data_IF_929260386226
#
_entry.id   IF_929260386226
#
_cell.length_a   1.000
_cell.length_b   1.000
_cell.length_c   1.000
_cell.angle_alpha   90.00
_cell.angle_beta   90.00
_cell.angle_gamma   90.00
#
_symmetry.space_group_name_H-M   'P 1'
#
loop_
_entity.id
_entity.type
_entity.pdbx_description
1 polymer ?
#
# COMPACT_ATOMS: atom_id res chain seq x y z
N UNK A 1 12.63 33.91 17.40
CA UNK A 1 12.84 32.26 17.16
C UNK A 1 13.39 31.83 15.98
N UNK A 2 14.16 30.74 15.79
CA UNK A 2 14.90 30.25 14.90
C UNK A 2 14.92 28.76 14.78
N UNK A 3 14.63 28.32 13.78
CA UNK A 3 15.19 26.82 13.80
C UNK A 3 15.72 26.23 11.94
N UNK A 4 16.72 25.49 12.19
CA UNK A 4 17.40 24.62 10.89
C UNK A 4 16.37 24.22 10.26
N UNK A 5 16.50 24.35 8.66
CA UNK A 5 15.96 23.79 7.72
C UNK A 5 15.92 22.04 7.97
N UNK A 6 17.04 21.35 8.84
CA UNK A 6 17.11 19.81 9.04
C UNK A 6 16.37 19.71 10.40
N UNK A 7 16.18 20.69 11.33
CA UNK A 7 15.14 20.36 12.65
C UNK A 7 13.81 20.16 12.02
N UNK A 8 13.45 21.50 11.64
CA UNK A 8 12.15 21.36 10.63
C UNK A 8 11.13 20.31 9.86
N UNK A 9 12.59 19.50 9.01
CA UNK A 9 12.43 18.93 8.16
C UNK A 9 12.07 17.32 9.26
N UNK A 10 13.11 17.16 10.44
CA UNK A 10 12.82 15.96 10.88
C UNK A 10 11.56 16.44 11.88
N UNK A 11 10.63 17.45 12.37
CA UNK A 11 9.62 17.75 12.78
C UNK A 11 8.67 17.22 12.10
N UNK A 12 8.52 17.87 10.59
CA UNK A 12 7.21 17.22 9.91
C UNK A 12 6.92 16.11 10.01
N UNK A 13 8.66 15.76 9.42
CA UNK A 13 8.82 13.76 9.22
C UNK A 13 8.76 13.18 10.18
N UNK A 14 8.31 13.49 11.49
CA UNK A 14 8.00 12.92 12.93
C UNK A 14 9.59 11.95 12.88
N UNK A 15 10.79 12.05 12.76
CA UNK A 15 11.65 11.34 12.91
C UNK A 15 12.85 12.48 13.91
N UNK A 16 12.35 13.29 14.36
CA UNK A 16 13.15 13.56 15.56
C UNK A 16 14.40 12.50 16.18
N UNK A 17 13.78 11.32 16.54
CA UNK A 17 14.55 10.21 17.22
C UNK A 17 15.70 9.89 16.38
N UNK A 18 15.50 9.42 15.06
CA UNK A 18 15.72 8.76 14.26
C UNK A 18 17.02 9.64 13.59
N UNK A 19 16.42 10.79 13.69
CA UNK A 19 17.25 11.83 12.70
C UNK A 19 18.58 12.42 14.27
N UNK A 20 17.98 12.79 15.36
CA UNK A 20 19.54 12.65 16.36
C UNK A 20 19.86 11.41 16.75
N UNK A 21 19.74 9.95 16.03
CA UNK A 21 20.84 8.77 16.55
C UNK A 21 21.66 9.54 15.39
N UNK A 22 21.51 9.10 14.26
CA UNK A 22 21.96 9.41 12.85
C UNK A 22 23.30 11.10 12.79
N UNK A 23 22.22 12.07 13.67
CA UNK A 23 23.67 13.68 13.47
C UNK A 23 24.15 13.52 15.15
N UNK A 24 24.97 14.20 14.88
CA UNK A 24 25.46 14.58 16.01
C UNK A 24 24.48 15.99 16.78
N UNK A 25 25.27 16.02 18.02
CA UNK A 25 24.46 17.14 18.81
C UNK A 25 24.25 18.79 17.80
N UNK A 26 25.52 18.67 17.03
CA UNK A 26 25.68 20.03 16.32
C UNK A 26 24.71 20.68 15.23
N UNK A 27 23.62 19.38 14.62
CA UNK A 27 22.60 19.44 14.31
C UNK A 27 21.29 20.16 14.97
N UNK A 28 21.34 19.84 16.41
CA UNK A 28 20.43 20.97 17.09
C UNK A 28 20.85 21.69 18.21
N UNK A 29 20.07 22.75 18.33
CA UNK A 29 19.87 24.10 18.65
C UNK A 29 20.69 23.65 20.32
N UNK A 30 21.74 23.81 20.91
CA UNK A 30 22.48 23.35 22.14
C UNK A 30 22.19 24.38 23.07
N UNK A 31 21.81 25.79 22.99
CA UNK A 31 21.62 26.73 24.22
C UNK A 31 21.18 26.73 24.80
N UNK A 32 21.53 26.86 26.09
CA UNK A 32 20.74 26.89 27.39
C UNK A 32 19.73 27.99 27.20
N UNK A 33 18.59 28.04 28.07
CA UNK A 33 17.61 29.17 28.18
C UNK A 33 16.65 28.90 27.72
N UNK A 34 15.32 29.52 27.07
CA UNK A 34 14.08 29.05 27.17
C UNK A 34 13.75 28.59 25.88
N UNK A 35 13.25 27.25 25.16
CA UNK A 35 12.97 26.76 24.02
C UNK A 35 11.90 26.02 24.34
N UNK A 36 11.47 25.20 22.68
CA UNK A 36 10.81 24.16 22.35
C UNK A 36 11.70 23.26 22.05
N UNK A 37 11.42 22.04 22.94
CA UNK A 37 11.97 20.79 22.77
C UNK A 37 10.65 19.49 22.20
N UNK A 38 10.94 18.66 21.14
CA UNK A 38 10.45 17.21 21.00
C UNK A 38 10.95 15.94 21.53
N UNK A 39 10.50 15.47 21.46
CA UNK A 39 10.08 14.01 22.33
C UNK A 39 9.91 12.51 21.49
N UNK A 40 10.92 12.04 20.82
CA UNK A 40 10.40 10.91 20.18
C UNK A 40 10.76 9.35 20.90
N UNK A 41 10.14 7.98 20.22
CA UNK A 41 11.25 6.93 21.06
C UNK A 41 11.72 6.06 19.83
N UNK A 42 12.36 5.80 20.26
CA UNK A 42 13.86 4.87 19.78
C UNK A 42 13.87 3.54 20.09
N UNK A 43 13.65 2.61 19.22
CA UNK A 43 13.74 0.96 19.87
C UNK A 43 15.37 1.01 19.70
N UNK A 44 16.06 0.04 20.70
CA UNK A 44 17.21 0.15 20.95
C UNK A 44 17.50 -1.07 19.84
N UNK A 45 18.73 -0.93 19.50
CA UNK A 45 19.15 -1.75 18.11
C UNK A 45 18.39 -1.04 16.99
N UNK A 46 17.72 0.08 16.41
CA UNK A 46 17.06 -0.32 15.02
C UNK A 46 17.56 0.92 14.73
N UNK A 47 19.06 2.19 15.00
CA UNK A 47 19.21 3.17 14.99
C UNK A 47 18.36 3.93 15.11
N UNK A 48 17.36 4.59 15.92
CA UNK A 48 16.98 5.73 16.08
C UNK A 48 15.12 5.22 15.51
N UNK A 49 14.95 4.46 14.78
CA UNK A 49 13.84 3.74 14.18
C UNK A 49 12.79 3.43 15.39
N UNK A 50 11.29 3.45 15.41
CA UNK A 50 10.19 3.14 15.65
C UNK A 50 10.08 1.69 15.96
N UNK A 51 8.63 1.26 15.67
CA UNK A 51 7.82 0.12 16.03
C UNK A 51 8.17 -0.64 14.70
N UNK A 52 7.21 -1.82 14.20
CA UNK A 52 7.08 -2.37 13.39
C UNK A 52 5.43 -1.78 13.15
N UNK A 53 4.61 -2.33 12.09
CA UNK A 53 3.18 -2.30 11.85
C UNK A 53 2.35 -3.48 12.93
N UNK A 54 3.00 -4.50 13.53
CA UNK A 54 2.36 -5.36 13.87
C UNK A 54 2.84 -5.09 15.40
N UNK A 55 3.64 -4.66 15.84
CA UNK A 55 4.02 -4.12 17.29
C UNK A 55 3.45 -3.15 17.10
N UNK A 56 2.86 -2.24 16.75
CA UNK A 56 1.85 -1.14 16.97
C UNK A 56 0.60 -1.41 17.24
N UNK A 57 -0.24 -2.67 16.45
CA UNK A 57 -1.09 -3.12 17.01
C UNK A 57 -1.27 -4.21 18.57
N UNK A 58 0.06 -4.36 18.55
CA UNK A 58 0.10 -4.71 19.76
C UNK A 58 -0.20 -3.93 21.32
N UNK A 59 0.79 -2.41 20.40
CA UNK A 59 0.93 -1.71 21.34
C UNK A 59 -0.51 -0.62 21.32
N UNK A 60 -1.37 -0.57 20.43
CA UNK A 60 -2.70 -0.42 20.13
C UNK A 60 -3.58 -0.95 21.22
N UNK A 61 -3.18 -2.49 21.18
CA UNK A 61 -4.34 -3.34 21.82
C UNK A 61 -4.09 -3.25 23.39
N UNK A 62 -2.47 -3.26 24.20
CA UNK A 62 -2.21 -3.05 25.32
C UNK A 62 -2.84 -1.89 25.68
N UNK A 63 -2.70 -0.43 25.25
CA UNK A 63 -3.24 0.71 25.48
C UNK A 63 -4.69 0.48 26.12
N UNK A 64 -5.57 -0.29 25.41
CA UNK A 64 -7.06 -0.54 25.58
C UNK A 64 -6.91 -1.35 26.67
N UNK A 65 -6.83 -2.62 26.83
CA UNK A 65 -6.10 -3.32 28.22
C UNK A 65 -6.20 -2.37 29.34
N UNK A 66 -5.32 -0.97 29.58
CA UNK A 66 -4.48 -0.31 30.46
C UNK A 66 -5.96 0.78 30.62
N UNK A 67 -6.33 1.11 29.64
CA UNK A 67 -7.52 1.72 29.86
C UNK A 67 -9.07 1.21 30.58
N UNK A 68 -9.32 -0.23 30.19
CA UNK A 68 -10.33 -0.95 31.27
C UNK A 68 -9.84 -1.55 32.33
N UNK A 69 -8.28 -1.66 32.30
CA UNK A 69 -8.00 -1.85 33.79
C UNK A 69 -8.11 -0.69 34.45
N UNK A 70 -7.80 0.56 34.19
CA UNK A 70 -8.38 1.93 34.70
C UNK A 70 -9.91 2.13 35.30
N UNK A 71 -10.48 1.72 34.23
CA UNK A 71 -12.25 1.55 34.68
C UNK A 71 -12.40 0.46 35.81
N UNK A 72 -11.69 -0.90 35.55
CA UNK A 72 -12.23 -1.97 36.26
C UNK A 72 -11.68 -1.28 37.93
N UNK A 73 -10.41 -0.41 38.00
CA UNK A 73 -10.21 0.10 39.31
C UNK A 73 -11.03 1.06 40.19
N UNK A 74 -12.19 1.50 38.91
CA UNK A 74 -13.19 2.23 39.61
C UNK A 74 -14.25 1.72 40.28
N UNK A 75 -14.37 0.09 40.31
CA UNK A 75 -15.46 -0.40 40.80
C UNK A 75 -14.89 -1.23 42.32
N UNK A 76 -15.78 -0.58 42.91
CA UNK A 76 -15.84 -1.27 44.49
C UNK A 76 -14.75 -3.09 44.20
N UNK A 77 -14.09 -3.24 44.76
CA UNK A 77 -13.23 -4.29 44.76
C UNK A 77 -14.02 -5.61 45.29
N UNK A 78 -14.48 -5.40 46.22
CA UNK A 78 -15.81 -6.60 46.16
C UNK A 78 -16.56 -6.85 45.97
N UNK A 79 -17.17 -6.00 44.41
CA UNK A 79 -17.76 -6.02 43.27
C UNK A 79 -16.91 -6.29 42.11
N UNK A 80 -15.65 -6.63 41.96
CA UNK A 80 -14.60 -6.79 40.93
C UNK A 80 -14.98 -8.67 40.24
N UNK A 81 -14.90 -8.08 39.14
CA UNK A 81 -15.49 -9.70 38.31
C UNK A 81 -13.81 -10.05 38.22
N UNK A 82 -13.74 -11.34 37.71
CA UNK A 82 -12.51 -12.29 37.35
C UNK A 82 -11.58 -11.71 36.61
N UNK A 83 -12.51 -11.16 35.09
CA UNK A 83 -12.06 -9.81 34.13
C UNK A 83 -11.33 -8.63 34.48
N UNK A 84 -12.07 -8.23 35.88
CA UNK A 84 -11.60 -6.61 36.00
C UNK A 84 -10.20 -6.99 36.43
N UNK A 85 -9.95 -8.16 37.89
CA UNK A 85 -9.00 -8.12 38.84
C UNK A 85 -7.78 -8.27 37.60
N UNK A 86 -8.02 -9.45 36.03
CA UNK A 86 -7.04 -9.32 35.51
C UNK A 86 -6.60 -8.35 34.76
N UNK A 87 -7.52 -7.38 34.30
CA UNK A 87 -6.98 -6.37 33.80
C UNK A 87 -6.25 -5.39 34.52
N UNK A 88 -6.61 -5.16 36.11
CA UNK A 88 -5.70 -4.52 37.48
C UNK A 88 -4.49 -5.54 37.63
N UNK A 89 -4.59 -6.76 37.44
CA UNK A 89 -3.26 -7.36 37.55
C UNK A 89 -2.17 -6.69 36.20
N UNK A 90 -2.74 -6.69 35.00
CA UNK A 90 -1.97 -6.28 33.99
C UNK A 90 -1.61 -5.00 33.86
N UNK A 91 -2.52 -3.49 34.37
CA UNK A 91 -1.80 -2.61 34.71
C UNK A 91 -0.62 -2.75 35.95
N UNK A 92 -0.88 -3.15 36.53
CA UNK A 92 0.08 -3.79 37.97
C UNK A 92 1.60 -4.30 36.82
N UNK A 93 1.69 -4.89 36.16
CA UNK A 93 2.64 -5.83 35.85
C UNK A 93 3.36 -4.51 34.74
N UNK A 94 2.14 -3.77 34.29
CA UNK A 94 3.11 -2.64 33.00
C UNK A 94 3.77 -1.28 33.43
N UNK A 95 3.19 -1.09 34.47
CA UNK A 95 3.73 0.24 35.85
C UNK A 95 4.68 -0.80 36.38
N UNK A 96 5.08 -1.85 36.45
CA UNK A 96 6.26 -2.14 37.28
C UNK A 96 7.63 -2.93 36.29
N UNK A 97 7.14 -2.76 34.87
CA UNK A 97 8.21 -2.96 34.22
C UNK A 97 9.22 -2.30 34.14
N UNK A 98 9.25 -0.93 34.17
CA UNK A 98 10.63 -0.05 34.09
C UNK A 98 11.00 -0.10 35.51
N UNK A 99 9.75 0.14 36.79
CA UNK A 99 9.86 0.59 37.76
C UNK A 99 9.89 -0.37 39.33
N UNK A 100 10.46 -0.73 40.19
CA UNK A 100 10.45 -1.76 41.27
C UNK A 100 9.19 -1.50 41.73
N UNK A 101 8.10 -0.56 42.02
CA UNK A 101 7.34 -0.10 43.29
C UNK A 101 6.23 0.63 42.15
N UNK A 102 5.19 0.75 42.29
CA UNK A 102 3.94 1.07 42.04
C UNK A 102 2.88 0.41 42.76
N UNK A 103 2.94 1.21 43.64
CA UNK A 103 1.89 0.20 44.48
C UNK A 103 0.33 -0.35 44.97
N UNK A 104 -0.44 0.67 43.73
CA UNK A 104 -1.69 0.87 43.65
C UNK A 104 -1.99 1.29 42.69
N UNK A 105 -2.87 1.16 41.41
CA UNK A 105 -4.08 2.10 40.60
C UNK A 105 -3.24 1.70 39.01
N UNK A 106 -3.77 2.57 38.47
CA UNK A 106 -3.10 2.93 36.99
C UNK A 106 -2.35 4.19 36.98
N UNK A 107 -0.79 4.49 36.88
CA UNK A 107 -0.02 5.26 36.97
C UNK A 107 -0.49 6.34 36.09
N UNK A 108 -0.38 6.18 34.88
CA UNK A 108 -0.43 6.93 33.62
C UNK A 108 -2.18 7.37 33.49
N UNK A 109 -3.24 7.29 33.96
CA UNK A 109 -4.30 7.24 34.05
C UNK A 109 -4.74 7.37 35.29
N UNK A 110 -5.30 8.83 35.53
CA UNK A 110 -6.11 9.51 36.94
C UNK A 110 -7.39 9.82 36.60
N UNK A 111 -7.96 10.09 35.75
CA UNK A 111 -9.14 10.60 35.48
C UNK A 111 -9.73 9.79 33.84
N UNK A 112 -11.06 9.93 34.47
CA UNK A 112 -11.68 9.94 32.47
C UNK A 112 -11.12 10.18 31.65
N UNK A 113 -10.57 11.50 31.81
CA UNK A 113 -10.07 12.34 30.64
C UNK A 113 -9.01 11.91 29.85
N UNK A 114 -8.22 11.51 31.19
CA UNK A 114 -6.62 10.28 31.06
C UNK A 114 -7.26 9.30 29.99
N UNK A 115 -8.19 8.41 30.66
CA UNK A 115 -8.82 7.58 29.44
C UNK A 115 -9.05 7.53 28.72
N UNK A 116 -10.15 8.85 28.09
CA UNK A 116 -10.65 9.16 26.95
C UNK A 116 -9.55 9.21 25.61
N UNK A 117 -8.40 9.94 26.19
CA UNK A 117 -6.82 10.26 25.41
C UNK A 117 -6.66 9.27 25.36
N UNK A 118 -6.17 8.26 25.96
CA UNK A 118 -5.29 6.83 26.09
C UNK A 118 -6.09 5.82 24.96
N UNK A 119 -7.50 5.81 24.82
CA UNK A 119 -8.58 5.23 24.05
C UNK A 119 -8.13 6.11 22.39
N UNK A 120 -8.49 7.61 22.24
CA UNK A 120 -8.05 8.10 21.28
C UNK A 120 -6.48 7.30 20.42
N UNK A 121 -5.81 7.68 21.38
CA UNK A 121 -4.44 7.31 21.24
C UNK A 121 -3.99 6.26 20.50
N UNK A 122 -4.95 4.92 21.40
CA UNK A 122 -4.59 3.76 20.75
C UNK A 122 -5.57 3.76 19.39
N UNK A 123 -6.59 4.39 19.41
CA UNK A 123 -6.96 4.44 17.52
C UNK A 123 -6.44 5.13 17.02
N UNK A 124 -5.48 5.79 17.25
CA UNK A 124 -4.40 6.49 16.10
C UNK A 124 -3.38 5.41 15.81
N UNK A 125 -3.04 4.85 16.65
CA UNK A 125 -1.66 3.93 16.71
C UNK A 125 -2.57 2.62 15.62
N UNK A 126 -3.30 2.49 15.84
CA UNK A 126 -4.48 1.05 15.02
C UNK A 126 -4.53 2.13 12.99
N UNK A 127 -4.88 3.13 13.49
CA UNK A 127 -4.89 3.51 11.89
C UNK A 127 -3.45 3.86 11.55
N UNK A 128 -2.33 4.00 11.72
CA UNK A 128 -1.20 4.25 11.31
C UNK A 128 -0.81 2.19 10.87
N UNK A 129 -0.73 1.94 12.10
CA UNK A 129 -0.26 0.48 11.40
C UNK A 129 -1.21 -0.02 10.09
N UNK A 130 -2.48 0.56 10.18
CA UNK A 130 -3.09 0.24 8.72
C UNK A 130 -2.88 0.71 7.96
N UNK A 131 -2.18 1.94 7.21
CA UNK A 131 -1.55 2.54 6.58
C UNK A 131 -0.26 1.73 6.24
N UNK A 132 0.66 1.45 7.56
CA UNK A 132 1.74 0.74 6.90
C UNK A 132 1.80 -0.45 6.64
N UNK A 133 0.36 -1.18 6.88
CA UNK A 133 0.57 -2.45 6.15
C UNK A 133 0.11 -2.26 5.11
N UNK A 134 -0.80 -1.54 4.88
CA UNK A 134 -0.93 -1.28 2.94
C UNK A 134 0.29 -1.13 2.68
N UNK A 135 1.02 -0.51 2.64
CA UNK A 135 2.75 0.05 2.18
C UNK A 135 3.38 -1.54 1.84
N UNK A 136 3.08 -2.72 3.17
CA UNK A 136 4.05 -3.85 3.57
C UNK A 136 3.14 -4.60 4.22
N UNK A 137 2.65 -5.68 3.82
CA UNK A 137 1.20 -6.07 4.08
C UNK A 137 2.10 -7.11 5.09
N UNK A 138 3.42 -7.48 5.05
CA UNK A 138 3.68 -8.05 6.20
C UNK A 138 3.63 -7.97 7.98
N UNK A 139 3.54 -6.51 7.67
CA UNK A 139 3.74 -5.80 8.86
C UNK A 139 5.57 -5.89 9.84
N UNK A 140 6.54 -6.37 8.93
CA UNK A 140 7.55 -6.53 9.49
C UNK A 140 8.89 -5.12 9.05
N UNK A 141 8.01 -4.46 8.67
CA UNK A 141 8.74 -3.20 8.00
C UNK A 141 8.66 -2.10 9.49
N UNK A 142 10.39 -1.74 9.35
CA UNK A 142 10.01 -1.13 10.75
C UNK A 142 9.89 0.41 10.56
N UNK A 143 9.31 1.08 11.14
CA UNK A 143 8.84 2.80 10.93
C UNK A 143 9.68 3.78 11.55
N UNK A 144 10.52 4.42 10.49
CA UNK A 144 11.69 5.30 10.65
C UNK A 144 11.01 6.43 12.08
N UNK A 145 9.46 6.66 11.45
CA UNK A 145 9.19 7.72 12.54
C UNK A 145 8.10 7.30 14.01
N UNK A 146 7.87 8.18 14.96
CA UNK A 146 7.43 7.81 16.18
C UNK A 146 6.29 9.08 16.53
N UNK A 147 5.02 8.78 17.55
CA UNK A 147 4.72 9.56 17.84
C UNK A 147 5.38 10.64 18.26
N UNK A 148 5.60 12.51 18.40
CA UNK A 148 6.15 13.23 19.16
C UNK A 148 5.31 13.88 20.20
N UNK A 149 6.09 14.47 21.33
CA UNK A 149 5.80 15.14 22.28
C UNK A 149 6.40 16.16 22.00
N UNK A 150 5.48 17.51 21.91
CA UNK A 150 6.58 18.44 22.09
C UNK A 150 6.27 19.26 23.40
N UNK A 151 6.89 20.16 24.18
CA UNK A 151 6.75 20.75 25.18
C UNK A 151 7.77 22.03 25.36
N UNK A 152 7.53 23.01 25.96
CA UNK A 152 8.17 24.66 26.23
C UNK A 152 9.03 24.15 27.46
N UNK A 153 9.95 24.94 27.69
CA UNK A 153 11.04 25.40 28.95
C UNK A 153 11.33 26.58 28.79
N UNK A 154 11.57 27.08 30.08
CA UNK A 154 12.57 28.00 30.22
C UNK A 154 14.06 27.50 30.31
N UNK A 155 14.20 26.22 30.47
CA UNK A 155 15.41 25.39 30.50
C UNK A 155 15.42 24.40 30.21
N UNK A 156 15.53 24.90 28.74
CA UNK A 156 15.15 23.69 28.02
C UNK A 156 16.07 21.92 27.73
N UNK A 157 17.37 22.78 28.23
CA UNK A 157 18.58 22.07 28.34
C UNK A 157 18.18 20.88 29.76
N UNK A 158 18.12 21.41 30.79
CA UNK A 158 17.82 20.57 32.07
C UNK A 158 16.11 20.17 31.46
N UNK A 159 15.63 20.68 31.25
CA UNK A 159 14.19 19.49 30.52
C UNK A 159 14.13 18.22 29.63
N UNK A 160 15.65 18.58 29.20
CA UNK A 160 15.59 17.29 28.09
C UNK A 160 16.34 15.69 29.02
N UNK A 161 17.23 16.39 29.61
CA UNK A 161 17.91 15.67 30.83
C UNK A 161 17.00 14.87 32.20
N UNK A 162 15.44 15.27 31.75
CA UNK A 162 14.23 13.96 32.38
C UNK A 162 13.61 13.25 31.76
N UNK A 163 13.94 13.33 29.95
CA UNK A 163 13.90 12.05 29.43
C UNK A 163 15.04 10.78 29.12
N UNK A 164 16.03 11.07 29.80
CA UNK A 164 17.55 10.11 29.85
C UNK A 164 18.05 10.06 30.89
N UNK A 165 17.89 8.85 32.05
CA UNK A 165 16.90 8.20 31.81
C UNK A 165 15.60 8.92 32.11
N UNK A 166 14.37 7.82 31.86
CA UNK A 166 13.05 8.85 32.10
C UNK A 166 12.67 8.90 33.37
N UNK A 167 12.45 10.22 33.79
CA UNK A 167 11.48 10.58 35.19
C UNK A 167 10.57 10.71 34.78
N UNK A 168 9.35 9.46 35.19
CA UNK A 168 8.21 9.20 35.11
C UNK A 168 7.12 10.27 35.43
N UNK A 169 7.75 11.01 36.47
CA UNK A 169 7.12 12.12 37.43
C UNK A 169 6.99 13.51 36.69
N UNK A 170 7.79 13.64 35.66
CA UNK A 170 8.33 14.54 34.89
C UNK A 170 7.90 14.72 33.48
N UNK A 171 7.71 13.49 32.59
CA UNK A 171 7.32 13.41 31.15
C UNK A 171 5.84 13.48 31.46
N UNK A 172 5.56 13.63 29.90
CA UNK A 172 3.76 13.21 29.49
C UNK A 172 3.65 12.46 29.83
N UNK A 173 2.03 11.64 30.25
CA UNK A 173 1.67 10.97 30.97
C UNK A 173 1.21 9.75 29.74
N UNK A 174 0.95 10.22 28.59
CA UNK A 174 0.94 9.10 27.04
C UNK A 174 2.27 8.34 26.88
N UNK A 175 3.45 9.90 26.65
CA UNK A 175 4.92 8.85 26.18
C UNK A 175 5.47 8.10 27.64
N UNK A 176 5.28 8.16 28.72
CA UNK A 176 5.74 7.36 30.07
C UNK A 176 4.45 6.48 30.10
N UNK A 177 3.49 6.16 29.71
CA UNK A 177 2.10 4.56 29.49
C UNK A 177 3.63 4.06 28.45
N UNK A 178 3.52 4.71 26.84
CA UNK A 178 3.77 3.77 25.90
C UNK A 178 5.27 3.05 26.33
N UNK A 179 6.20 3.91 27.03
CA UNK A 179 7.80 3.70 27.25
C UNK A 179 7.36 2.03 28.19
N UNK A 180 6.50 2.33 29.57
CA UNK A 180 6.00 0.80 30.25
C UNK A 180 5.93 0.19 29.26
N UNK A 181 4.77 -0.03 28.61
CA UNK A 181 3.85 -0.76 27.58
C UNK A 181 5.15 -1.14 26.59
N UNK A 182 6.39 -0.51 26.29
CA UNK A 182 6.95 -0.94 25.42
C UNK A 182 8.07 -1.76 26.22
N UNK A 183 8.30 -1.86 27.66
CA UNK A 183 8.97 -2.45 28.11
C UNK A 183 8.46 -4.12 28.56
N UNK A 184 7.24 -4.00 29.15
CA UNK A 184 6.18 -4.50 29.13
C UNK A 184 6.31 -6.13 27.79
N UNK A 185 6.23 -5.35 27.07
CA UNK A 185 6.34 -6.16 25.52
C UNK A 185 7.96 -6.44 25.12
N UNK A 186 8.65 -6.43 26.18
CA UNK A 186 10.09 -6.62 26.01
C UNK A 186 10.62 -6.11 24.81
N UNK A 187 10.28 -4.78 24.52
CA UNK A 187 10.95 -4.25 23.54
C UNK A 187 11.72 -3.10 24.00
N UNK A 188 12.97 -2.98 23.86
CA UNK A 188 13.64 -2.16 24.83
C UNK A 188 13.63 -0.86 23.85
N UNK A 189 13.20 -0.12 24.31
CA UNK A 189 12.99 1.80 24.14
C UNK A 189 13.39 2.79 25.10
N UNK A 190 13.83 3.74 24.32
CA UNK A 190 14.42 5.15 24.82
C UNK A 190 13.46 5.85 24.10
N UNK A 191 13.54 6.99 25.08
CA UNK A 191 12.61 8.63 24.53
C UNK A 191 14.03 9.42 24.40
N UNK A 192 13.91 9.76 23.30
CA UNK A 192 15.26 10.89 22.77
C UNK A 192 14.57 12.25 22.54
N UNK A 193 14.91 13.69 23.66
CA UNK A 193 14.43 14.52 23.51
C UNK A 193 15.86 15.27 22.68
N UNK A 194 15.04 16.28 22.29
CA UNK A 194 15.90 17.59 21.83
C UNK A 194 15.34 19.16 21.84
N UNK A 195 16.16 19.70 21.89
CA UNK A 195 15.80 21.12 21.36
C UNK A 195 15.59 21.39 19.99
N UNK A 196 14.71 21.98 19.96
CA UNK A 196 14.13 22.42 18.22
C UNK A 196 14.34 23.69 17.83
N UNK A 197 13.99 24.61 19.21
CA UNK A 197 13.54 25.79 18.79
C UNK A 197 14.02 27.00 19.53
N UNK A 198 15.37 27.63 20.00
CA UNK A 198 15.12 28.47 21.06
C UNK A 198 14.60 29.51 20.73
N UNK A 199 14.33 30.29 22.34
CA UNK A 199 13.38 31.70 22.23
C UNK A 199 14.07 32.57 22.70
N UNK A 200 13.95 33.58 22.44
CA UNK A 200 14.90 35.00 22.66
C UNK A 200 13.95 35.65 23.21
N UNK A 201 12.42 35.67 23.07
CA UNK A 201 11.74 36.50 24.08
C UNK A 201 11.02 35.52 24.36
N UNK A 202 10.62 35.61 25.73
CA UNK A 202 9.98 34.89 26.50
C UNK A 202 8.33 34.62 26.12
N UNK A 203 7.66 35.98 26.10
CA UNK A 203 6.62 36.31 25.25
C UNK A 203 6.03 35.44 24.16
N UNK A 204 7.18 34.84 23.43
CA UNK A 204 6.87 34.21 22.06
C UNK A 204 6.96 32.24 22.47
N UNK A 205 7.03 32.22 24.09
CA UNK A 205 7.36 31.01 24.16
C UNK A 205 5.68 29.88 24.24
N UNK A 206 4.79 30.51 24.24
CA UNK A 206 3.37 30.15 23.97
C UNK A 206 3.57 30.32 22.29
N UNK A 207 3.40 30.60 21.76
CA UNK A 207 2.76 30.92 20.12
C UNK A 207 4.14 29.97 19.73
N UNK A 208 5.65 29.76 19.91
CA UNK A 208 6.72 28.81 19.43
C UNK A 208 5.91 27.36 19.87
N UNK A 209 5.38 27.20 21.11
CA UNK A 209 5.21 25.91 21.27
C UNK A 209 3.69 25.19 20.57
N UNK A 210 2.55 26.46 20.26
CA UNK A 210 1.97 26.04 19.26
C UNK A 210 1.90 25.82 17.87
N UNK A 211 2.48 26.68 17.36
CA UNK A 211 3.37 26.29 15.92
C UNK A 211 4.28 25.17 15.62
N UNK A 212 5.01 25.12 17.00
CA UNK A 212 5.70 23.23 16.49
C UNK A 212 4.87 22.33 17.33
N UNK A 213 4.11 22.21 17.65
CA UNK A 213 2.96 21.38 18.54
C UNK A 213 2.35 20.88 16.77
N UNK A 214 1.68 21.64 16.27
CA UNK A 214 0.90 21.65 14.59
C UNK A 214 1.60 21.23 13.62
N UNK A 215 3.03 21.64 13.45
CA UNK A 215 3.84 21.38 12.83
C UNK A 215 4.62 19.49 12.52
N UNK A 216 4.24 19.66 14.06
CA UNK A 216 4.73 18.03 14.45
C UNK A 216 3.67 17.07 14.69
N UNK A 217 2.34 17.66 14.02
CA UNK A 217 1.20 16.99 14.33
C UNK A 217 0.84 16.08 15.70
N UNK A 218 1.52 16.72 16.76
CA UNK A 218 1.94 16.28 18.20
C UNK A 218 0.45 16.09 18.81
N UNK A 219 -0.71 16.70 18.35
CA UNK A 219 -1.66 16.67 19.45
C UNK A 219 -1.91 14.80 19.14
N UNK A 220 -2.45 14.22 20.61
CA UNK A 220 -3.43 13.01 20.88
C UNK A 220 -4.29 12.44 19.68
N UNK A 221 -4.92 13.53 18.95
CA UNK A 221 -5.88 13.79 18.11
C UNK A 221 -5.50 13.62 16.93
N UNK A 222 -4.18 13.72 16.59
CA UNK A 222 -3.61 13.97 15.44
C UNK A 222 -2.72 12.46 15.50
N UNK A 223 -0.85 12.48 15.86
CA UNK A 223 -0.36 11.41 15.65
C UNK A 223 0.46 11.30 16.71
N UNK A 224 0.27 12.38 17.05
CA UNK A 224 1.27 12.49 18.54
C UNK A 224 0.48 12.26 20.39
N UNK A 225 1.85 12.54 21.04
CA UNK A 225 1.75 12.86 22.81
C UNK A 225 0.70 13.65 23.31
N UNK A 226 0.81 14.67 22.72
CA UNK A 226 0.07 16.26 23.47
C UNK A 226 -1.32 16.04 23.58
N UNK A 227 -2.07 15.64 24.82
CA UNK A 227 -2.92 15.43 25.15
C UNK A 227 -3.95 16.60 25.28
N UNK A 228 -3.04 18.10 25.60
CA UNK A 228 -4.00 19.56 25.35
C UNK A 228 -3.31 20.36 24.42
N UNK A 229 -3.90 21.17 23.90
CA UNK A 229 -3.21 22.42 22.94
C UNK A 229 -2.19 23.16 23.81
N UNK A 230 -1.24 23.09 22.67
CA UNK A 230 -0.83 24.32 23.17
C UNK A 230 -0.42 25.19 23.19
N UNK A 231 0.31 26.07 24.47
CA UNK A 231 0.02 27.34 24.80
C UNK A 231 -1.41 27.47 26.29
N UNK A 232 -1.39 26.10 26.66
CA UNK A 232 -2.24 26.18 27.36
C UNK A 232 -2.66 27.15 28.43
N UNK A 233 -1.78 28.21 28.74
CA UNK A 233 -2.22 29.19 29.67
C UNK A 233 -3.24 30.17 29.15
N UNK A 234 -4.47 30.59 29.21
CA UNK A 234 -5.74 31.24 29.00
C UNK A 234 -4.83 32.95 28.74
N UNK A 235 -5.01 32.96 27.84
CA UNK A 235 -4.41 34.62 27.64
C UNK A 235 -5.67 35.28 27.94
N UNK A 236 -5.07 36.40 28.93
CA UNK A 236 -5.98 37.32 29.49
C UNK A 236 -6.37 38.08 28.44
N UNK A 237 -5.43 37.77 27.24
CA UNK A 237 -5.90 38.94 25.86
C UNK A 237 -7.62 38.73 26.25
N UNK A 238 -8.24 40.27 26.25
CA UNK A 238 -9.24 40.46 25.69
C UNK A 238 -9.82 40.42 23.93
N UNK A 239 -10.85 40.22 23.82
CA UNK A 239 -11.76 39.70 22.61
C UNK A 239 -11.32 40.72 21.42
N UNK A 240 -11.13 42.43 21.78
CA UNK A 240 -10.16 42.79 20.62
C UNK A 240 -9.41 42.45 20.51
N UNK A 241 -8.13 42.15 20.97
CA UNK A 241 -6.80 41.62 20.55
C UNK A 241 -6.91 40.72 19.80
N UNK A 242 -7.67 39.98 20.01
CA UNK A 242 -7.90 38.74 19.02
C UNK A 242 -8.19 38.93 17.21
N UNK A 243 -9.37 40.12 17.89
CA UNK A 243 -9.56 41.00 16.35
C UNK A 243 -8.52 41.32 15.85
N UNK A 244 -7.97 42.00 16.71
CA UNK A 244 -6.29 43.23 16.09
C UNK A 244 -5.70 42.06 15.56
N UNK A 245 -5.11 40.71 16.10
CA UNK A 245 -4.34 40.09 16.04
C UNK A 245 -4.64 39.33 14.04
N UNK A 246 -6.30 38.85 14.56
CA UNK A 246 -6.96 38.28 13.07
C UNK A 246 -6.80 39.31 11.97
N UNK A 247 -7.04 40.78 12.47
CA UNK A 247 -6.72 41.43 11.18
C UNK A 247 -5.20 41.53 10.67
N UNK A 248 -3.86 41.66 11.88
CA UNK A 248 -2.85 41.74 11.27
C UNK A 248 -2.35 40.66 10.48
N UNK A 249 -2.76 39.10 10.81
CA UNK A 249 -2.57 38.20 10.09
C UNK A 249 -3.20 37.99 8.44
N UNK A 250 -4.61 38.23 8.91
CA UNK A 250 -5.53 37.97 7.56
C UNK A 250 -5.52 39.19 6.60
N UNK A 251 -5.23 40.43 7.35
CA UNK A 251 -5.67 41.46 6.48
C UNK A 251 -4.17 42.60 6.16
N UNK A 252 -3.66 42.75 7.23
CA UNK A 252 -2.18 43.81 6.95
C UNK A 252 -0.77 43.06 6.73
N UNK A 253 -0.62 41.62 6.71
CA UNK A 253 0.31 40.38 6.33
C UNK A 253 0.44 39.90 4.79
N UNK A 254 1.28 40.29 4.02
CA UNK A 254 0.90 39.77 2.56
C UNK A 254 1.31 38.82 2.60
N UNK A 255 2.20 37.92 3.72
CA UNK A 255 2.74 36.58 3.52
C UNK A 255 1.93 35.69 3.82
N UNK A 256 0.33 35.66 4.29
CA UNK A 256 -0.55 35.05 4.43
C UNK A 256 -1.22 34.31 3.25
N UNK A 257 -1.95 35.87 2.59
CA UNK A 257 -2.59 35.70 1.24
C UNK A 257 -1.45 35.37 0.03
N UNK A 258 -0.19 35.39 0.25
CA UNK A 258 0.63 34.77 -1.08
C UNK A 258 0.98 33.39 -0.36
N UNK A 259 0.62 33.04 0.51
CA UNK A 259 0.47 31.47 0.92
C UNK A 259 -0.28 30.98 0.67
N UNK A 260 -1.61 31.37 0.80
CA UNK A 260 -3.07 30.59 0.11
C UNK A 260 -2.93 30.73 -1.24
N UNK A 261 -2.53 31.86 -1.91
CA UNK A 261 -2.43 31.83 -3.77
C UNK A 261 -1.09 30.97 -3.96
N UNK A 262 -0.44 30.29 -3.02
CA UNK A 262 0.82 29.55 -3.58
C UNK A 262 0.46 28.87 -3.48
N UNK A 263 -0.58 27.98 -1.75
CA UNK A 263 -1.08 26.86 -2.12
C UNK A 263 -2.18 26.81 -2.77
N UNK A 264 -3.27 27.30 -3.15
CA UNK A 264 -4.58 27.32 -4.07
C UNK A 264 -3.52 27.03 -5.78
N UNK A 265 -2.53 27.88 -6.01
CA UNK A 265 -1.98 27.16 -7.10
C UNK A 265 -1.23 25.55 -7.11
N UNK A 266 -0.48 25.59 -5.75
CA UNK A 266 -0.24 23.78 -5.80
C UNK A 266 -0.85 23.13 -6.36
N UNK A 267 -2.47 22.91 -5.49
CA UNK A 267 -3.75 22.29 -5.38
C UNK A 267 -4.23 22.54 -6.86
N UNK A 268 -4.61 23.91 -7.74
CA UNK A 268 -4.78 23.14 -8.89
C UNK A 268 -3.37 22.82 -10.20
N UNK A 269 -2.40 23.00 -9.68
CA UNK A 269 -1.69 22.26 -10.37
C UNK A 269 -1.82 20.62 -9.78
N UNK A 270 -1.86 20.19 -8.85
CA UNK A 270 -2.32 18.49 -8.53
C UNK A 270 -3.76 18.67 -9.45
N UNK A 271 -4.75 19.30 -9.53
CA UNK A 271 -6.02 18.69 -10.13
C UNK A 271 -5.74 18.79 -11.70
N UNK A 272 -5.11 19.75 -12.07
CA UNK A 272 -4.77 19.55 -13.66
C UNK A 272 -3.89 18.44 -13.93
N UNK A 273 -2.53 18.12 -13.22
CA UNK A 273 -2.19 16.94 -13.32
C UNK A 273 -3.01 15.40 -13.06
N UNK A 274 -3.76 15.27 -12.14
CA UNK A 274 -4.99 14.49 -12.28
C UNK A 274 -5.95 14.14 -13.64
N UNK A 275 -6.52 15.61 -14.01
CA UNK A 275 -7.05 15.45 -15.86
C UNK A 275 -6.24 14.99 -17.02
N UNK A 276 -4.98 15.28 -16.36
CA UNK A 276 -4.03 14.47 -17.24
C UNK A 276 -4.08 13.26 -17.48
N UNK A 277 -3.44 12.73 -16.34
CA UNK A 277 -3.88 11.37 -15.47
C UNK A 277 -5.05 9.94 -15.94
N UNK A 278 -6.49 11.24 -15.72
CA UNK A 278 -7.47 10.65 -16.39
C UNK A 278 -7.88 10.37 -17.63
N UNK A 279 -6.72 11.43 -18.34
CA UNK A 279 -6.79 11.53 -20.42
C UNK A 279 -5.90 10.51 -20.25
N UNK A 280 -4.78 10.45 -20.03
CA UNK A 280 -3.87 9.04 -20.71
C UNK A 280 -4.23 7.90 -19.82
N UNK A 281 -5.15 7.57 -19.42
CA UNK A 281 -6.03 6.39 -19.02
C UNK A 281 -7.32 6.29 -20.10
N UNK A 282 -7.62 6.63 -20.88
CA UNK A 282 -8.79 6.85 -21.04
C UNK A 282 -7.94 6.57 -22.53
N UNK A 283 -7.06 7.22 -23.12
CA UNK A 283 -6.44 6.88 -24.15
C UNK A 283 -5.77 5.49 -24.16
N UNK A 284 -5.33 5.10 -23.08
CA UNK A 284 -4.86 3.45 -22.60
C UNK A 284 -5.97 3.00 -23.25
N UNK A 285 -6.97 2.99 -22.35
CA UNK A 285 -8.30 2.20 -23.20
C UNK A 285 -8.75 2.01 -24.42
N UNK A 286 -8.33 3.12 -25.18
CA UNK A 286 -8.95 2.99 -26.23
C UNK A 286 -7.95 2.35 -27.12
N UNK A 287 -6.38 2.42 -27.00
CA UNK A 287 -5.33 1.66 -27.28
C UNK A 287 -5.51 0.14 -27.05
N UNK A 288 -5.98 -0.30 -25.86
CA UNK A 288 -6.13 -2.12 -25.28
C UNK A 288 -8.06 -2.36 -26.24
N UNK A 289 -8.54 -1.30 -26.51
CA UNK A 289 -9.08 -1.27 -27.40
C UNK A 289 -9.59 -2.05 -28.92
N UNK A 290 -8.46 -1.22 -29.47
CA UNK A 290 -7.94 -1.12 -30.88
C UNK A 290 -7.07 -2.62 -31.06
N UNK A 291 -5.94 -2.54 -30.05
CA UNK A 291 -5.41 -3.99 -29.43
C UNK A 291 -6.17 -5.27 -29.82
N UNK A 292 -7.59 -5.04 -29.11
CA UNK A 292 -8.18 -6.03 -28.86
C UNK A 292 -8.84 -6.63 -30.30
N UNK A 293 -9.42 -4.89 -31.38
CA UNK A 293 -9.92 -5.36 -32.79
C UNK A 293 -9.12 -6.42 -33.35
N UNK A 294 -7.87 -5.68 -33.01
CA UNK A 294 -6.96 -6.31 -33.93
C UNK A 294 -6.36 -7.68 -34.35
N UNK A 295 -6.57 -8.71 -32.67
CA UNK A 295 -6.49 -9.43 -32.50
C UNK A 295 -7.50 -10.36 -32.98
N UNK A 296 -8.72 -9.95 -32.58
CA UNK A 296 -9.84 -10.42 -33.37
C UNK A 296 -9.91 -10.78 -34.88
N UNK A 297 -9.69 -9.42 -35.68
CA UNK A 297 -9.78 -9.49 -37.13
C UNK A 297 -7.98 -10.71 -37.61
N UNK A 298 -7.14 -11.11 -36.52
CA UNK A 298 -6.31 -11.48 -36.57
C UNK A 298 -6.85 -13.09 -36.48
N UNK A 299 -7.60 -13.19 -35.83
CA UNK A 299 -8.40 -14.79 -35.65
C UNK A 299 -8.76 -14.97 -36.61
N UNK A 300 -9.93 -14.21 -36.87
CA UNK A 300 -10.95 -14.34 -38.39
C UNK A 300 -9.88 -14.61 -39.50
N UNK A 301 -8.73 -13.61 -39.63
CA UNK A 301 -8.05 -14.39 -40.55
C UNK A 301 -7.37 -15.42 -40.72
N UNK A 302 -7.22 -15.87 -39.50
CA UNK A 302 -6.44 -17.48 -39.22
C UNK A 302 -7.60 -19.00 -39.53
N UNK A 303 -8.76 -18.24 -38.78
CA UNK A 303 -9.65 -18.80 -39.40
C UNK A 303 -9.90 -19.11 -40.91
N UNK A 304 -10.28 -18.06 -41.69
CA UNK A 304 -10.53 -18.07 -42.80
C UNK A 304 -9.02 -18.48 -43.69
N UNK A 305 -7.83 -18.74 -43.19
CA UNK A 305 -7.01 -19.43 -43.97
C UNK A 305 -6.94 -20.46 -43.39
N UNK A 306 -7.20 -21.57 -42.25
CA UNK A 306 -7.61 -23.10 -41.62
C UNK A 306 -8.53 -23.55 -42.91
N UNK A 307 -10.06 -22.69 -42.90
CA UNK A 307 -11.07 -23.19 -43.67
C UNK A 307 -10.47 -23.03 -45.61
N UNK A 308 -9.84 -22.44 -45.82
CA UNK A 308 -9.19 -22.54 -47.28
C UNK A 308 -8.52 -23.44 -47.16
N UNK A 309 -7.15 -24.10 -46.59
CA UNK A 309 -6.52 -24.69 -46.68
C UNK A 309 -7.49 -26.09 -46.48
N UNK A 310 -8.38 -26.52 -46.22
CA UNK A 310 -9.49 -27.43 -45.99
C UNK A 310 -10.01 -27.52 -46.89
N UNK A 311 -10.76 -26.64 -47.32
CA UNK A 311 -11.21 -26.84 -48.81
C UNK A 311 -10.26 -26.85 -50.13
N UNK A 312 -9.24 -26.63 -49.95
CA UNK A 312 -7.90 -27.37 -51.09
C UNK A 312 -7.47 -28.58 -51.02
N UNK A 313 -7.71 -28.72 -49.48
CA UNK A 313 -7.10 -30.21 -49.53
C UNK A 313 -8.34 -30.96 -49.65
N UNK A 314 -9.75 -30.67 -49.49
CA UNK A 314 -11.12 -31.98 -50.42
C UNK A 314 -10.76 -31.82 -51.73
N UNK A 315 -10.68 -30.98 -52.52
CA UNK A 315 -10.74 -30.67 -53.72
C UNK A 315 -9.43 -32.13 -54.32
N UNK A 316 -8.33 -31.39 -53.86
CA UNK A 316 -7.47 -32.06 -53.76
C UNK A 316 -7.57 -33.96 -53.50
N UNK A 317 -8.20 -34.42 -52.85
CA UNK A 317 -9.07 -35.30 -52.12
C UNK A 317 -9.83 -35.98 -53.19
N UNK A 318 -10.85 -35.45 -53.69
CA UNK A 318 -11.78 -35.95 -54.55
C UNK A 318 -10.97 -35.85 -55.79
N UNK A 319 -10.43 -35.14 -56.62
CA UNK A 319 -9.46 -35.00 -58.16
C UNK A 319 -8.52 -36.80 -57.85
N UNK A 320 -7.33 -36.64 -56.84
CA UNK A 320 -6.78 -38.05 -56.25
C UNK A 320 -8.13 -39.58 -56.41
N UNK A 321 -9.23 -39.40 -55.98
CA UNK A 321 -10.33 -40.66 -56.13
C UNK A 321 -10.59 -40.65 -57.41
N UNK A 322 -10.98 -38.89 -58.07
CA UNK A 322 -11.50 -39.59 -59.40
C UNK A 322 -10.66 -40.41 -60.32
N UNK A 323 -9.04 -39.93 -60.32
CA UNK A 323 -7.69 -40.41 -60.87
C UNK A 323 -7.93 -41.68 -60.49
N UNK A 324 -7.59 -42.21 -59.42
CA UNK A 324 -7.85 -43.32 -59.10
C UNK A 324 -9.06 -44.57 -59.54
N UNK A 325 -10.01 -44.38 -59.82
CA UNK A 325 -11.08 -44.65 -60.31
C UNK A 325 -10.76 -44.71 -61.60
N UNK A 326 -10.63 -43.70 -62.32
CA UNK A 326 -9.89 -43.89 -63.69
C UNK A 326 -9.03 -45.08 -64.02
N UNK A 327 -7.78 -44.86 -63.14
CA UNK A 327 -7.02 -46.14 -63.37
C UNK A 327 -7.39 -47.39 -62.88
N UNK A 328 -8.19 -47.76 -62.04
CA UNK A 328 -9.20 -49.07 -62.57
C UNK A 328 -9.92 -49.49 -63.34
N UNK A 329 -10.47 -48.40 -63.93
CA UNK A 329 -11.42 -48.56 -64.96
C UNK A 329 -10.59 -49.18 -66.40
N UNK A 330 -9.55 -48.39 -66.54
CA UNK A 330 -8.43 -48.75 -67.45
C UNK A 330 -7.80 -49.96 -67.05
N UNK A 331 -7.08 -50.43 -65.78
CA UNK A 331 -6.94 -51.88 -65.56
C UNK A 331 -8.34 -52.59 -66.07
N UNK A 332 -9.06 -52.21 -65.93
CA UNK A 332 -10.55 -53.09 -65.92
C UNK A 332 -10.58 -53.43 -67.82
N UNK A 333 -10.66 -52.86 -68.27
CA UNK A 333 -10.34 -52.52 -70.04
C UNK A 333 -9.18 -53.08 -70.32
N UNK A 334 -8.01 -53.22 -69.96
CA UNK A 334 -7.08 -53.96 -70.06
C UNK A 334 -7.08 -55.50 -69.95
N UNK A 335 -7.47 -55.63 -68.78
CA UNK A 335 -7.68 -56.54 -68.73
C UNK A 335 -9.13 -57.56 -69.25
N UNK A 336 -10.06 -57.09 -69.64
CA UNK A 336 -10.84 -57.46 -70.91
C UNK A 336 -10.23 -57.48 -72.01
N UNK A 337 -9.27 -56.08 -72.40
CA UNK A 337 -8.66 -56.68 -73.68
C UNK A 337 -7.84 -58.18 -73.81
N UNK A 338 -7.41 -57.96 -73.19
CA UNK A 338 -6.01 -59.04 -72.58
C UNK A 338 -7.09 -60.62 -72.75
N UNK A 339 -8.01 -60.61 -72.37
CA UNK A 339 -8.61 -61.89 -71.98
C UNK A 339 -9.40 -61.99 -73.85
N UNK A 340 -9.59 -60.77 -74.61
CA UNK A 340 -10.18 -60.95 -75.65
C UNK A 340 -8.65 -61.19 -76.66
N UNK A 341 -7.21 -61.22 -76.55
CA UNK A 341 -6.21 -61.16 -77.52
C UNK A 341 -5.93 -62.51 -76.92
N UNK A 342 -6.61 -63.08 -76.05
CA UNK A 342 -5.98 -64.83 -75.72
C UNK A 342 -7.26 -65.85 -76.44
N UNK A 343 -8.87 -64.75 -76.56
CA UNK A 343 -9.43 -65.74 -77.21
C UNK A 343 -9.24 -65.57 -78.73
N UNK A 344 -8.82 -64.56 -78.74
CA UNK A 344 -8.67 -64.32 -80.51
C UNK A 344 -7.47 -65.24 -80.72
N UNK A 345 -6.30 -65.54 -79.60
CA UNK A 345 -5.21 -66.27 -80.13
C UNK A 345 -5.57 -67.48 -80.45
N UNK A 346 -6.92 -68.46 -79.29
CA UNK A 346 -7.28 -69.23 -79.25
C UNK A 346 -8.52 -69.70 -80.13
N UNK A 347 -9.43 -69.14 -80.87
CA UNK A 347 -9.90 -68.66 -82.22
C UNK A 347 -9.14 -69.04 -83.44
N UNK A 348 -7.64 -68.04 -83.48
CA UNK A 348 -6.60 -68.65 -84.76
C UNK A 348 -6.24 -69.94 -84.35
N UNK A 349 -5.97 -70.52 -83.25
CA UNK A 349 -5.60 -71.70 -83.50
C UNK A 349 -6.64 -72.53 -83.56
N UNK A 350 -7.92 -72.88 -83.24
CA UNK A 350 -9.35 -73.55 -83.35
C UNK A 350 -9.28 -73.29 -85.31
N UNK A 351 -9.30 -72.22 -85.69
CA UNK A 351 -9.48 -71.84 -86.94
C UNK A 351 -8.16 -72.84 -88.09
N UNK A 352 -9.02 -73.85 -88.61
CA UNK A 352 -7.76 -74.66 -89.51
C UNK A 352 -8.03 -73.65 -91.10
N UNK A 353 -7.79 -73.63 -91.72
CA UNK A 353 -7.79 -73.02 -93.29
C UNK A 353 -8.73 -73.72 -93.82
N UNK A 354 -8.77 -74.54 -93.87
CA UNK A 354 -9.28 -76.20 -94.70
C UNK A 354 -10.74 -75.83 -94.38
N UNK A 355 -11.35 -74.91 -93.83
CA UNK A 355 -12.86 -74.47 -93.16
C UNK A 355 -13.69 -73.38 -94.25
N UNK A 356 -12.39 -72.76 -94.94
CA UNK A 356 -13.10 -71.53 -95.89
C UNK A 356 -12.85 -71.62 -97.26
N UNK A 357 -12.86 -73.18 -97.47
CA UNK A 357 -13.24 -73.99 -98.89
C UNK A 357 -15.05 -74.17 -99.10
N UNK A 358 -15.55 -74.20 -97.70
CA UNK A 358 -17.09 -74.26 -97.70
C UNK A 358 -18.00 -73.09 -97.41
N UNK A 359 -17.50 -72.16 -96.91
CA UNK A 359 -18.24 -70.66 -97.09
C UNK A 359 -18.23 -69.91 -97.86
N UNK A 360 -17.13 -70.18 -98.81
CA UNK A 360 -17.41 -69.53 -100.12
C UNK A 360 -17.99 -70.07 -101.01
N UNK A 361 -18.43 -70.95 -101.27
CA UNK A 361 -19.39 -71.74 -101.89
C UNK A 361 -20.95 -71.24 -101.32
N UNK A 362 -21.18 -70.63 -100.70
CA UNK A 362 -22.35 -69.98 -100.51
C UNK A 362 -22.67 -68.38 -100.20
N UNK A 363 -21.85 -68.12 -100.05
CA UNK A 363 -21.64 -66.21 -100.16
C UNK A 363 -21.66 -65.89 -101.97
N UNK A 364 -21.63 -66.79 -103.05
CA UNK A 364 -21.38 -66.30 -104.57
C UNK A 364 -23.02 -66.27 -104.98
N UNK A 365 -23.87 -66.25 -104.59
CA UNK A 365 -25.48 -66.71 -105.39
C UNK A 365 -26.30 -65.72 -104.55
N UNK A 366 -26.08 -64.32 -104.29
CA UNK A 366 -27.27 -63.09 -104.20
C UNK A 366 -26.34 -61.94 -104.03
N UNK A 367 -25.87 -61.35 -105.27
CA UNK A 367 -25.71 -59.69 -105.41
C UNK A 367 -27.06 -59.62 -106.66
N UNK A 368 -27.82 -58.66 -106.11
CA UNK A 368 -28.34 -58.02 -107.21
C UNK A 368 -29.00 -56.48 -105.16
N UNK A 369 -28.66 -55.62 -104.97
CA UNK A 369 -28.75 -54.04 -106.13
C UNK A 369 -29.84 -54.01 -105.13
N UNK A 370 -29.79 -53.08 -104.38
CA UNK A 370 -29.69 -51.29 -104.85
C UNK A 370 -29.06 -50.94 -103.14
#
# INVERSE_FOLDING_TARGET
>A
MSMSPFTLQSLMMGTVARDAFVTGSEHWPGKDGPGIYAVGIAVVGRFGAFLKSNELEDLASNVDKYVEAYRAYKVLSSLRTGPQNASIQFATAVDSSIHTFFKYGCRSITCNDDADRAALFAERLRHRATYAKLLDPSGDSVQMQSPLYIGCSDQVVERIKSYDPPKFDRINKLLGLTLNLLSYMEIPSRAIARSVMPIWDHRHLNQAERLVTTLASSLVSQEGFNATEAGGNPSTASGSAFRENQMQVFVNKPYFNDNIIKATNTLKAIEDYQEELITLRDKLRDQERSFQELRDRLSVLQALHVRTCDEMCQELHEKNERERRMIKQAEKQEKELSSLVELFELLRCAYRPEDDQQLNSLLSDDMDVD
#
